data_IF_734076572294
#
_entry.id   IF_734076572294
#
_cell.length_a   1.000
_cell.length_b   1.000
_cell.length_c   1.000
_cell.angle_alpha   90.00
_cell.angle_beta   90.00
_cell.angle_gamma   90.00
#
_symmetry.space_group_name_H-M   'P 1'
#
loop_
_entity.id
_entity.type
_entity.pdbx_description
1 polymer ?
#
# COMPACT_ATOMS: atom_id res chain seq x y z
N UNK A 1 22.96 -4.24 -41.89
CA UNK A 1 22.92 -3.08 -41.27
C UNK A 1 24.06 -3.38 -40.58
N UNK A 2 24.72 -2.06 -40.48
CA UNK A 2 25.69 -1.68 -39.49
C UNK A 2 25.45 -1.69 -38.27
N UNK A 3 25.31 -2.28 -37.00
CA UNK A 3 25.07 -1.38 -35.76
C UNK A 3 26.47 -0.58 -35.62
N UNK A 4 26.00 -0.04 -34.91
CA UNK A 4 27.34 1.67 -34.86
C UNK A 4 27.80 0.91 -33.33
N UNK A 5 29.26 1.49 -33.28
CA UNK A 5 29.80 0.93 -32.27
C UNK A 5 29.06 1.51 -30.97
N UNK A 6 28.57 2.77 -30.76
CA UNK A 6 28.05 3.45 -29.75
C UNK A 6 26.68 2.29 -29.58
N UNK A 7 26.06 1.69 -30.05
CA UNK A 7 24.56 0.39 -29.90
C UNK A 7 25.19 -0.45 -29.48
N UNK A 8 26.86 -0.78 -30.08
CA UNK A 8 27.10 -2.34 -28.94
C UNK A 8 27.27 -1.80 -27.61
N UNK A 9 28.13 -0.68 -27.56
CA UNK A 9 28.50 -0.66 -26.15
C UNK A 9 27.12 -0.51 -25.51
N UNK A 10 26.08 0.03 -25.41
CA UNK A 10 24.47 0.39 -25.15
C UNK A 10 23.96 -1.08 -25.23
N UNK A 11 24.11 -1.56 -25.89
CA UNK A 11 23.44 -3.37 -25.52
C UNK A 11 24.46 -3.81 -24.81
N UNK A 12 25.26 -3.78 -24.45
CA UNK A 12 26.33 -4.59 -23.59
C UNK A 12 25.95 -3.63 -21.90
N UNK A 13 25.88 -2.66 -21.95
CA UNK A 13 25.23 -2.12 -20.67
C UNK A 13 23.88 -2.92 -20.32
N UNK A 14 23.22 -2.48 -21.22
CA UNK A 14 21.44 -2.82 -21.19
C UNK A 14 21.39 -4.62 -20.78
N UNK A 15 22.39 -5.72 -21.10
CA UNK A 15 22.44 -6.57 -21.15
C UNK A 15 22.92 -6.73 -19.41
N UNK A 16 23.77 -6.10 -18.99
CA UNK A 16 24.40 -6.37 -17.92
C UNK A 16 23.15 -5.56 -16.64
N UNK A 17 22.26 -4.67 -17.05
CA UNK A 17 21.52 -4.17 -16.55
C UNK A 17 20.34 -4.91 -16.26
N UNK A 18 19.98 -5.60 -17.01
CA UNK A 18 18.52 -6.74 -17.12
C UNK A 18 18.95 -7.71 -16.35
N UNK A 19 20.66 -8.09 -16.12
CA UNK A 19 21.04 -9.24 -14.98
C UNK A 19 20.56 -9.02 -13.70
N UNK A 20 21.30 -7.27 -13.43
CA UNK A 20 20.76 -7.03 -12.17
C UNK A 20 19.62 -6.45 -11.46
N UNK A 21 18.30 -6.36 -12.84
CA UNK A 21 17.14 -6.60 -12.42
C UNK A 21 16.34 -7.69 -12.27
N UNK A 22 17.15 -8.77 -13.07
CA UNK A 22 17.02 -10.39 -12.84
C UNK A 22 16.68 -10.64 -11.47
N UNK A 23 18.28 -9.97 -10.96
CA UNK A 23 18.62 -10.77 -9.80
C UNK A 23 17.82 -10.56 -8.43
N UNK A 24 17.14 -8.45 -8.75
CA UNK A 24 16.56 -8.22 -7.62
C UNK A 24 15.16 -8.69 -7.36
N UNK A 25 14.51 -9.36 -8.79
CA UNK A 25 13.37 -10.02 -9.10
C UNK A 25 13.45 -11.10 -8.35
N UNK A 26 14.38 -12.02 -8.11
CA UNK A 26 14.64 -13.29 -7.58
C UNK A 26 15.12 -12.98 -5.80
N UNK A 27 15.38 -12.01 -5.35
CA UNK A 27 15.37 -11.43 -4.01
C UNK A 27 13.92 -11.04 -3.71
N UNK A 28 13.18 -10.55 -4.18
CA UNK A 28 11.66 -10.44 -3.81
C UNK A 28 10.89 -11.43 -3.84
N UNK A 29 10.93 -12.49 -5.16
CA UNK A 29 10.82 -13.70 -4.93
C UNK A 29 10.79 -14.76 -4.02
N UNK A 30 11.77 -14.49 -3.07
CA UNK A 30 12.37 -15.02 -1.87
C UNK A 30 11.84 -14.85 -1.03
N UNK A 31 12.03 -13.06 -0.54
CA UNK A 31 11.05 -12.35 0.18
C UNK A 31 9.96 -12.68 0.60
N UNK A 32 8.77 -12.64 -0.59
CA UNK A 32 7.39 -13.00 -0.87
C UNK A 32 7.29 -14.59 -0.73
N UNK A 33 7.67 -15.25 -0.64
CA UNK A 33 7.82 -17.23 -0.49
C UNK A 33 7.94 -17.03 0.99
N UNK A 34 8.85 -16.37 1.88
CA UNK A 34 9.75 -16.65 3.07
C UNK A 34 8.47 -15.97 3.72
N UNK A 35 8.06 -14.82 3.44
CA UNK A 35 7.26 -14.20 4.40
C UNK A 35 5.73 -14.84 4.53
N UNK A 36 5.59 -15.32 3.26
CA UNK A 36 3.70 -16.42 3.10
C UNK A 36 4.09 -17.45 4.29
N UNK A 37 4.78 -17.88 4.75
CA UNK A 37 5.42 -19.36 5.17
C UNK A 37 5.88 -19.16 6.53
N UNK A 38 6.91 -17.70 6.97
CA UNK A 38 7.50 -17.67 8.19
C UNK A 38 7.60 -16.34 8.57
N UNK A 39 6.08 -15.50 7.92
CA UNK A 39 6.04 -13.46 8.33
C UNK A 39 4.89 -13.54 9.16
N UNK A 40 5.42 -12.37 10.33
CA UNK A 40 4.47 -12.19 11.42
C UNK A 40 2.93 -11.56 10.38
N UNK A 41 1.67 -12.17 11.56
CA UNK A 41 0.64 -11.66 10.95
C UNK A 41 0.88 -9.96 10.99
N UNK A 42 0.18 -9.39 9.88
CA UNK A 42 -0.02 -7.75 9.95
C UNK A 42 -1.19 -7.52 10.23
N UNK A 43 -1.97 -8.12 10.81
CA UNK A 43 -3.32 -7.40 11.73
C UNK A 43 -4.16 -6.88 10.17
N UNK A 44 -5.24 -6.07 10.52
CA UNK A 44 -6.17 -5.49 9.34
C UNK A 44 -5.86 -4.06 9.00
N UNK A 45 -4.81 -3.21 9.74
CA UNK A 45 -4.32 -2.16 9.38
C UNK A 45 -2.76 -1.77 9.83
N UNK A 46 -1.67 -2.58 8.92
CA UNK A 46 -0.14 -2.62 9.86
C UNK A 46 0.29 -1.01 9.64
N UNK A 47 -0.15 -0.43 8.19
CA UNK A 47 0.52 1.13 8.10
C UNK A 47 -0.45 2.34 8.82
N UNK A 48 -1.76 2.11 9.45
CA UNK A 48 -2.50 3.29 10.24
C UNK A 48 -2.71 3.73 9.14
N UNK A 49 -3.21 3.36 7.95
CA UNK A 49 -4.18 3.88 6.87
C UNK A 49 -5.55 4.27 7.03
N UNK A 50 -6.23 5.13 6.95
CA UNK A 50 -7.25 6.07 6.96
C UNK A 50 -8.40 5.44 6.61
N UNK A 51 -8.22 4.84 5.10
CA UNK A 51 -9.55 4.70 3.88
C UNK A 51 -10.15 3.34 4.18
N UNK A 52 -11.31 2.98 3.99
CA UNK A 52 -11.92 1.18 4.33
C UNK A 52 -11.75 0.77 3.76
N UNK A 53 -11.04 0.26 2.70
CA UNK A 53 -10.06 -0.62 2.62
C UNK A 53 -9.45 -1.72 4.08
N UNK A 54 -8.63 -0.82 4.71
CA UNK A 54 -8.45 -0.92 6.11
C UNK A 54 -9.05 -1.03 6.85
N UNK A 55 -10.57 -1.14 6.99
CA UNK A 55 -11.58 -1.13 8.13
C UNK A 55 -12.44 -2.51 7.22
N UNK A 56 -11.55 -3.08 6.84
CA UNK A 56 -12.58 -4.50 6.85
C UNK A 56 -12.92 -5.64 8.11
N UNK A 57 -13.76 -6.58 8.56
CA UNK A 57 -13.71 -6.88 9.66
C UNK A 57 -12.89 -8.01 9.77
N UNK A 58 -12.41 -9.04 8.45
CA UNK A 58 -11.74 -9.84 8.39
C UNK A 58 -10.57 -9.31 7.44
N UNK A 59 -9.28 -10.22 7.81
CA UNK A 59 -8.19 -9.71 7.46
C UNK A 59 -7.41 -11.78 6.69
N UNK A 60 -7.00 -11.43 5.98
CA UNK A 60 -7.71 -10.68 4.57
C UNK A 60 -8.96 -10.22 4.20
N UNK A 61 -9.48 -9.53 3.28
CA UNK A 61 -11.09 -9.42 3.14
C UNK A 61 -12.16 -10.60 3.03
N UNK A 62 -13.05 -11.13 3.50
CA UNK A 62 -13.78 -11.81 2.88
C UNK A 62 -14.69 -11.51 1.55
N UNK A 63 -15.20 -12.87 1.36
CA UNK A 63 -16.54 -12.13 0.41
C UNK A 63 -17.46 -11.56 1.01
N UNK A 64 -17.71 -10.49 0.01
CA UNK A 64 -19.05 -8.90 0.42
C UNK A 64 -18.13 -8.13 1.46
N UNK A 65 -16.60 -8.37 1.46
CA UNK A 65 -15.64 -7.41 2.00
C UNK A 65 -16.03 -6.18 3.68
N UNK A 66 -17.58 -6.07 3.82
CA UNK A 66 -17.87 -5.72 4.91
C UNK A 66 -19.20 -5.64 5.42
N UNK A 67 -19.61 -6.90 5.12
CA UNK A 67 -20.29 -7.70 5.82
C UNK A 67 -21.88 -7.49 5.30
N UNK A 68 -23.09 -7.25 6.33
CA UNK A 68 -24.33 -7.11 5.83
C UNK A 68 -24.33 -5.42 6.12
N UNK A 69 -23.30 -4.92 6.84
CA UNK A 69 -24.01 -3.39 7.01
C UNK A 69 -22.43 -2.22 6.51
N UNK A 70 -22.86 -1.33 5.47
CA UNK A 70 -22.26 -0.83 5.24
C UNK A 70 -21.13 0.21 6.19
N UNK A 71 -19.92 0.43 6.03
CA UNK A 71 -19.29 1.73 6.71
C UNK A 71 -20.12 3.12 6.28
N UNK A 72 -20.38 3.94 7.39
CA UNK A 72 -20.87 5.15 6.91
C UNK A 72 -19.31 6.14 6.69
N UNK A 73 -19.37 7.22 6.06
CA UNK A 73 -18.12 7.79 5.76
C UNK A 73 -18.06 9.42 6.40
N UNK A 74 -17.20 9.28 7.40
CA UNK A 74 -17.74 10.58 8.05
C UNK A 74 -16.77 11.75 7.90
N UNK A 75 -15.60 11.44 7.00
CA UNK A 75 -14.84 11.98 6.37
C UNK A 75 -13.80 11.99 5.47
N UNK A 76 -12.37 12.56 5.11
CA UNK A 76 -11.72 12.49 3.81
C UNK A 76 -10.66 11.17 3.87
N UNK A 77 -10.19 10.82 3.08
CA UNK A 77 -9.64 9.29 2.73
C UNK A 77 -7.98 9.63 3.62
N UNK A 78 -7.55 10.59 3.47
CA UNK A 78 -6.58 11.35 4.20
C UNK A 78 -6.59 12.03 5.23
N UNK A 79 -7.27 11.80 6.02
CA UNK A 79 -7.29 12.88 7.41
C UNK A 79 -6.42 12.26 8.52
N UNK A 80 -5.30 12.49 8.29
CA UNK A 80 -3.92 12.36 9.08
C UNK A 80 -3.66 13.97 10.16
N UNK A 81 -2.93 14.14 11.02
CA UNK A 81 -2.98 14.84 12.55
C UNK A 81 -4.44 15.90 11.97
N UNK A 82 -4.96 15.10 12.13
CA UNK A 82 -6.01 16.26 12.46
C UNK A 82 -6.38 16.98 13.42
N UNK A 83 -5.90 18.13 13.68
CA UNK A 83 -5.90 18.87 14.72
C UNK A 83 -7.38 18.47 15.98
N UNK A 84 -6.82 18.45 17.71
CA UNK A 84 -7.64 17.82 18.23
C UNK A 84 -7.83 16.60 18.64
N UNK A 85 -7.29 15.51 17.41
CA UNK A 85 -7.81 14.51 17.36
C UNK A 85 -6.55 13.74 18.05
N UNK A 86 -6.95 12.44 18.92
CA UNK A 86 -6.21 11.79 19.78
C UNK A 86 -4.89 11.14 19.29
N UNK A 87 -5.23 10.73 17.68
CA UNK A 87 -4.45 10.02 16.89
C UNK A 87 -4.33 10.75 15.84
N UNK A 88 -3.05 10.43 15.71
CA UNK A 88 -2.44 11.34 13.85
C UNK A 88 -3.04 10.73 12.63
N UNK A 89 -4.01 9.23 12.82
CA UNK A 89 -4.90 8.53 11.77
C UNK A 89 -6.17 8.24 12.16
N UNK A 90 -7.29 9.13 11.68
CA UNK A 90 -8.47 8.46 11.94
C UNK A 90 -9.04 7.44 10.74
N UNK A 91 -9.70 6.81 10.74
CA UNK A 91 -10.42 6.40 9.93
C UNK A 91 -11.97 6.44 9.60
N UNK A 92 -11.92 6.52 8.19
CA UNK A 92 -12.98 7.70 7.72
C UNK A 92 -14.36 7.05 8.21
N UNK A 93 -14.50 5.44 8.80
CA UNK A 93 -15.79 5.44 9.30
C UNK A 93 -15.86 5.89 10.70
N UNK A 94 -14.97 6.16 11.89
CA UNK A 94 -14.70 6.89 13.09
C UNK A 94 -16.14 7.96 13.51
N UNK A 95 -16.36 8.19 14.02
CA UNK A 95 -17.73 9.45 14.45
C UNK A 95 -17.01 10.55 15.26
N UNK A 96 -16.84 11.72 14.90
CA UNK A 96 -16.87 12.83 15.68
C UNK A 96 -16.32 13.97 15.26
N UNK A 97 -16.66 15.20 16.29
CA UNK A 97 -16.71 16.77 15.75
C UNK A 97 -15.31 16.64 16.12
N UNK A 98 -14.21 16.53 15.42
CA UNK A 98 -13.24 16.88 15.26
C UNK A 98 -13.18 17.84 14.28
N UNK A 99 -12.50 19.31 13.94
CA UNK A 99 -11.86 20.13 12.92
C UNK A 99 -12.06 19.10 11.85
N UNK A 100 -12.62 19.74 10.77
CA UNK A 100 -12.41 19.32 9.73
C UNK A 100 -11.51 19.41 9.08
N UNK A 101 -10.36 18.34 8.76
CA UNK A 101 -9.14 18.29 7.80
C UNK A 101 -8.78 19.20 7.02
N UNK A 102 -9.83 19.18 6.09
CA UNK A 102 -9.82 20.22 5.37
C UNK A 102 -11.35 20.89 4.39
N UNK A 103 -11.49 22.39 4.21
CA UNK A 103 -12.87 22.43 3.65
C UNK A 103 -13.01 21.37 2.49
N UNK A 104 -14.51 21.17 2.56
CA UNK A 104 -15.19 20.68 1.46
C UNK A 104 -15.24 21.17 0.55
N UNK A 105 -14.46 20.37 -1.29
CA UNK A 105 -14.19 21.34 -2.31
C UNK A 105 -15.91 21.39 -2.96
#
# INVERSE_FOLDING_TARGET
TIMTESAHHLNSFISIMAFIVGFAQMVFLFNLIWSIRHGREAGGNPWRATTLEWQTPETPPAHGNFGKELPIVYRWAYDYSVPGAKEDFIPQNVPGDFAPSREPA
#
